data_IF_958683597707
#
_entry.id   IF_958683597707
#
_cell.length_a   1.000
_cell.length_b   1.000
_cell.length_c   1.000
_cell.angle_alpha   90.00
_cell.angle_beta   90.00
_cell.angle_gamma   90.00
#
_symmetry.space_group_name_H-M   'P 1'
#
loop_
_entity.id
_entity.type
_entity.pdbx_description
1 polymer ?
#
# COMPACT_ATOMS: atom_id res chain seq x y z
N UNK A 1 11.07 5.07 14.69
CA UNK A 1 10.15 6.17 13.45
C UNK A 1 10.28 5.96 12.42
N UNK A 2 9.26 5.50 11.79
CA UNK A 2 9.05 4.90 10.51
C UNK A 2 8.75 6.35 9.45
N UNK A 3 8.86 5.81 8.41
CA UNK A 3 8.67 7.59 7.62
C UNK A 3 7.23 7.58 7.14
N UNK A 4 6.17 8.44 7.21
CA UNK A 4 5.31 8.82 6.76
C UNK A 4 3.91 8.21 5.62
N UNK A 5 5.32 7.79 4.73
CA UNK A 5 4.63 7.43 3.32
C UNK A 5 5.37 6.83 2.68
N UNK A 6 5.50 5.59 2.30
CA UNK A 6 6.55 4.50 1.01
C UNK A 6 5.73 4.92 -0.17
N UNK A 7 6.22 5.65 -0.79
CA UNK A 7 5.78 6.42 -2.70
C UNK A 7 6.90 5.44 -2.92
N UNK A 8 6.35 4.41 -3.24
CA UNK A 8 7.36 3.49 -4.21
C UNK A 8 7.42 4.11 -5.78
N UNK A 9 8.64 4.13 -6.22
CA UNK A 9 8.96 4.60 -7.69
C UNK A 9 8.41 4.14 -8.35
N UNK A 10 7.44 5.14 -9.60
CA UNK A 10 6.43 4.16 -10.66
C UNK A 10 6.60 2.96 -12.02
N UNK A 11 8.58 2.79 -11.72
CA UNK A 11 9.05 2.10 -12.23
C UNK A 11 9.38 1.06 -11.67
N UNK A 12 9.29 1.23 -10.64
CA UNK A 12 9.51 -0.04 -9.52
C UNK A 12 8.25 -0.48 -9.40
N UNK A 13 6.82 0.05 -9.32
CA UNK A 13 5.86 -0.16 -9.42
C UNK A 13 5.31 -1.60 -10.84
N UNK A 14 6.05 -1.07 -11.55
CA UNK A 14 5.38 -1.70 -13.44
C UNK A 14 6.75 -2.60 -12.77
N UNK A 15 8.09 -2.63 -12.49
CA UNK A 15 8.80 -3.76 -12.53
C UNK A 15 8.12 -4.89 -12.12
N UNK A 16 7.92 -4.85 -10.81
CA UNK A 16 7.60 -5.94 -9.58
C UNK A 16 6.02 -6.11 -9.20
N UNK A 17 5.25 -5.35 -9.89
CA UNK A 17 3.87 -5.47 -9.64
C UNK A 17 3.23 -6.78 -10.42
N UNK A 18 2.54 -7.66 -9.77
CA UNK A 18 1.30 -8.14 -11.13
C UNK A 18 0.19 -7.07 -11.37
N UNK A 19 0.12 -6.73 -13.00
CA UNK A 19 -0.08 -6.11 -13.98
C UNK A 19 -1.55 -5.85 -13.20
N UNK A 20 -2.39 -7.76 -13.64
CA UNK A 20 -3.68 -8.18 -14.17
C UNK A 20 -3.98 -8.42 -12.70
N UNK A 21 -3.32 -8.98 -11.28
CA UNK A 21 -3.47 -8.83 -10.31
C UNK A 21 -4.75 -7.54 -9.45
N UNK A 22 -5.82 -7.94 -8.60
CA UNK A 22 -6.37 -7.07 -7.99
C UNK A 22 -5.07 -6.45 -6.76
N UNK A 23 -5.28 -5.40 -6.65
CA UNK A 23 -4.48 -4.98 -5.51
C UNK A 23 -5.33 -3.66 -4.95
N UNK A 24 -5.26 -3.97 -3.54
CA UNK A 24 -6.42 -3.16 -2.00
C UNK A 24 -5.52 -2.23 -1.65
N UNK A 25 -6.50 -1.14 -1.42
CA UNK A 25 -6.41 0.12 -0.52
C UNK A 25 -7.65 0.29 0.35
N UNK A 26 -6.71 0.14 1.77
CA UNK A 26 -8.03 0.17 3.08
C UNK A 26 -7.44 1.74 3.82
N UNK A 27 -8.06 2.78 3.69
CA UNK A 27 -8.30 4.18 4.46
C UNK A 27 -8.32 3.56 5.68
N UNK A 28 -7.21 4.37 6.75
CA UNK A 28 -6.99 3.92 8.50
C UNK A 28 -7.32 4.76 9.07
N UNK A 29 -6.84 6.08 8.97
CA UNK A 29 -6.62 6.62 9.31
C UNK A 29 -6.71 8.18 8.35
N UNK A 30 -6.73 9.87 9.44
CA UNK A 30 -6.61 10.93 8.86
C UNK A 30 -5.45 10.82 8.76
N UNK A 31 -4.50 11.24 8.29
CA UNK A 31 -3.94 12.14 8.30
C UNK A 31 -3.92 14.01 7.64
N UNK A 32 -3.33 14.58 8.79
CA UNK A 32 -2.90 16.09 9.07
C UNK A 32 -1.96 16.06 9.64
N UNK A 33 -0.92 16.59 8.78
CA UNK A 33 0.10 17.84 9.10
C UNK A 33 0.28 18.75 9.44
N UNK A 34 0.33 18.82 11.20
CA UNK A 34 -0.09 20.04 11.87
C UNK A 34 0.93 21.15 11.89
N UNK A 35 2.50 20.72 11.11
CA UNK A 35 3.51 21.21 11.18
C UNK A 35 3.55 22.05 9.63
N UNK A 36 2.20 21.80 8.55
CA UNK A 36 2.21 21.76 7.52
C UNK A 36 1.03 22.05 7.26
N UNK A 37 0.30 22.85 7.49
CA UNK A 37 -1.41 23.47 7.21
C UNK A 37 -1.63 23.93 6.01
N UNK A 38 -0.68 24.34 5.62
CA UNK A 38 -1.59 24.27 3.74
C UNK A 38 -0.96 22.99 2.64
N UNK A 39 -0.40 21.96 4.07
CA UNK A 39 -0.91 20.75 3.22
C UNK A 39 -2.10 20.26 3.04
N UNK A 40 -2.77 20.03 1.97
CA UNK A 40 -4.09 19.01 2.20
C UNK A 40 -4.05 17.87 3.10
N UNK A 41 -5.50 17.82 3.89
CA UNK A 41 -5.59 16.53 4.45
C UNK A 41 -5.67 15.32 3.78
N UNK A 42 -5.13 14.06 4.10
CA UNK A 42 -4.43 13.04 3.55
C UNK A 42 -5.55 11.89 4.20
N UNK A 43 -5.75 10.69 3.38
CA UNK A 43 -6.26 9.49 3.79
C UNK A 43 -4.97 8.66 4.10
N UNK A 44 -4.33 8.07 5.21
CA UNK A 44 -3.11 7.07 5.26
C UNK A 44 -4.25 5.94 5.15
N UNK A 45 -3.70 5.22 4.07
CA UNK A 45 -4.10 3.53 3.21
C UNK A 45 -3.03 2.81 3.46
N UNK A 46 -3.73 1.80 4.42
CA UNK A 46 -2.78 0.15 3.56
C UNK A 46 -3.04 -0.03 2.73
N UNK A 47 -1.85 -0.43 1.82
CA UNK A 47 -1.87 -0.95 0.77
C UNK A 47 -1.67 -2.48 0.93
N UNK A 48 -2.16 -3.79 0.21
CA UNK A 48 -2.12 -5.09 -0.30
C UNK A 48 -2.16 -4.99 -1.66
N UNK A 49 -0.41 -5.31 -2.08
CA UNK A 49 -0.16 -5.55 -3.15
C UNK A 49 0.54 -7.04 -3.63
N UNK A 50 -0.31 -7.28 -4.93
CA UNK A 50 0.36 -8.38 -5.16
C UNK A 50 1.82 -8.28 -6.30
N UNK A 51 2.48 -9.07 -6.13
CA UNK A 51 3.80 -9.27 -6.80
C UNK A 51 3.92 -10.28 -7.71
N UNK A 52 4.66 -10.36 -8.71
CA UNK A 52 4.81 -10.59 -10.06
C UNK A 52 5.06 -12.26 -9.46
N UNK A 53 5.84 -12.68 -8.44
CA UNK A 53 6.19 -13.82 -8.00
C UNK A 53 4.41 -14.52 -7.34
N UNK A 54 3.22 -13.47 -7.51
CA UNK A 54 2.43 -14.38 -7.05
C UNK A 54 2.32 -13.84 -5.40
N UNK A 55 3.53 -13.48 -4.47
CA UNK A 55 3.45 -13.13 -3.27
C UNK A 55 2.66 -11.98 -3.06
N UNK A 56 2.01 -11.78 -1.66
CA UNK A 56 1.33 -10.30 -1.47
C UNK A 56 2.33 -9.86 -0.63
N UNK A 57 2.38 -8.33 -0.56
CA UNK A 57 3.31 -7.75 0.14
C UNK A 57 2.15 -6.52 0.88
N UNK A 58 2.39 -5.74 1.46
CA UNK A 58 1.89 -4.51 2.58
C UNK A 58 2.29 -3.59 2.93
N UNK A 59 2.25 -1.97 2.88
CA UNK A 59 2.87 -0.93 2.77
C UNK A 59 1.54 0.46 3.19
N UNK A 60 2.45 1.27 3.39
CA UNK A 60 1.72 2.35 3.54
C UNK A 60 1.34 3.57 2.51
N UNK A 61 0.23 4.21 2.21
CA UNK A 61 0.11 5.05 1.22
C UNK A 61 -0.64 6.40 1.73
N UNK A 62 -0.37 7.27 1.39
CA UNK A 62 -1.03 8.71 1.75
C UNK A 62 -1.27 9.29 1.02
N UNK A 63 -3.04 9.02 0.60
CA UNK A 63 -3.79 9.49 -0.28
C UNK A 63 -4.72 10.67 -0.65
N UNK A 64 -4.86 11.49 -1.37
CA UNK A 64 -6.34 12.71 -1.10
C UNK A 64 -7.47 12.00 -1.22
N UNK A 65 -8.55 12.38 -0.13
CA UNK A 65 -9.61 12.17 0.10
C UNK A 65 -10.02 12.05 -1.33
N UNK A 66 -10.34 13.02 -2.00
CA UNK A 66 -11.11 13.01 -3.70
C UNK A 66 -9.92 12.26 -4.39
N UNK A 67 -9.21 11.97 -4.67
CA UNK A 67 -8.44 10.91 -5.58
C UNK A 67 -9.02 9.74 -4.68
N UNK A 68 -9.40 8.98 -3.74
CA UNK A 68 -9.62 7.59 -3.13
C UNK A 68 -11.08 7.89 -3.54
N UNK A 69 -11.98 9.15 -3.34
CA UNK A 69 -13.32 8.70 -3.56
C UNK A 69 -13.48 8.51 -4.96
N UNK A 70 -12.74 8.41 -6.04
CA UNK A 70 -13.06 8.50 -7.53
C UNK A 70 -12.81 6.62 -7.51
N UNK A 71 -12.13 5.88 -6.71
CA UNK A 71 -11.36 4.51 -6.74
C UNK A 71 -13.24 3.72 -7.01
N UNK A 72 -13.72 2.77 -7.40
CA UNK A 72 -14.89 1.69 -7.32
C UNK A 72 -14.80 1.11 -5.72
N UNK A 73 -16.11 1.42 -4.95
CA UNK A 73 -15.83 0.71 -3.92
C UNK A 73 -16.79 -0.76 -4.18
N UNK A 74 -15.93 -1.61 -4.39
CA UNK A 74 -15.87 -3.03 -5.07
C UNK A 74 -16.12 -3.87 -4.28
N UNK A 75 -15.70 -3.90 -2.92
CA UNK A 75 -15.64 -4.62 -1.48
C UNK A 75 -16.38 -4.73 -0.58
N UNK A 76 -17.48 -5.92 -0.30
CA UNK A 76 -18.38 -5.89 0.77
C UNK A 76 -17.88 -5.92 1.66
N UNK A 77 -18.15 -6.27 3.33
CA UNK A 77 -17.86 -6.26 4.92
C UNK A 77 -17.18 -7.41 4.87
N UNK A 78 -17.34 -8.38 4.56
CA UNK A 78 -16.57 -9.63 4.26
C UNK A 78 -15.41 -10.00 3.80
N UNK A 79 -14.89 -9.23 2.51
CA UNK A 79 -14.08 -9.16 1.73
C UNK A 79 -13.10 -7.79 2.36
N UNK A 80 -13.75 -6.88 2.98
CA UNK A 80 -12.81 -6.11 3.81
C UNK A 80 -12.52 -6.41 5.18
N UNK A 81 -12.87 -7.49 5.30
CA UNK A 81 -12.37 -8.32 6.91
C UNK A 81 -11.24 -9.05 6.46
N UNK A 82 -11.37 -9.50 5.17
CA UNK A 82 -10.64 -10.72 4.48
C UNK A 82 -9.04 -9.81 4.44
N UNK A 83 -9.28 -8.81 3.86
CA UNK A 83 -8.00 -7.96 3.27
C UNK A 83 -7.44 -7.45 4.69
N UNK A 84 -8.15 -6.85 5.34
CA UNK A 84 -7.65 -6.18 6.91
C UNK A 84 -6.47 -7.97 7.53
N UNK A 85 -7.65 -8.92 7.51
CA UNK A 85 -6.71 -10.39 7.90
C UNK A 85 -5.14 -10.75 7.47
N UNK A 86 -5.56 -10.42 5.54
CA UNK A 86 -4.45 -10.84 4.77
C UNK A 86 -3.04 -9.21 5.27
N UNK A 87 -3.44 -8.24 5.05
CA UNK A 87 -2.32 -7.79 5.69
C UNK A 87 -1.46 -7.36 6.97
N UNK A 88 -2.52 -7.92 7.99
CA UNK A 88 -2.24 -8.47 8.91
C UNK A 88 -0.65 -9.60 9.07
N UNK A 89 -1.11 -10.39 8.08
CA UNK A 89 -0.13 -11.75 7.74
C UNK A 89 1.13 -11.46 6.93
N UNK A 90 0.72 -10.43 6.08
CA UNK A 90 1.80 -10.08 4.81
C UNK A 90 3.05 -9.89 5.19
N UNK A 91 4.12 -9.61 4.66
CA UNK A 91 5.57 -8.88 4.91
C UNK A 91 5.15 -7.78 4.17
N UNK A 92 6.35 -6.69 4.91
CA UNK A 92 6.11 -5.39 4.60
C UNK A 92 6.77 -5.30 3.48
N UNK A 93 6.75 -3.99 2.59
CA UNK A 93 7.15 -3.92 1.17
C UNK A 93 8.53 -3.86 1.57
N UNK A 94 9.65 -2.91 2.75
CA UNK A 94 10.29 -2.90 3.15
C UNK A 94 11.48 -4.78 3.40
N UNK A 95 10.72 -5.00 3.76
CA UNK A 95 11.23 -6.87 4.61
C UNK A 95 11.32 -7.17 3.34
N UNK A 96 10.38 -7.28 2.02
CA UNK A 96 10.77 -7.96 0.80
C UNK A 96 11.67 -7.91 0.23
N UNK A 97 11.51 -6.38 -0.19
CA UNK A 97 13.25 -5.45 -0.97
C UNK A 97 14.08 -6.07 -0.18
N UNK A 98 14.18 -5.64 0.91
CA UNK A 98 15.43 -6.22 1.54
C UNK A 98 15.69 -7.92 1.22
N UNK A 99 14.71 -8.95 0.93
CA UNK A 99 15.05 -10.07 1.05
C UNK A 99 15.29 -10.17 -0.70
N UNK A 100 14.47 -9.99 -1.24
CA UNK A 100 14.65 -9.83 -2.67
C UNK A 100 16.93 -9.14 -3.05
N UNK A 101 16.81 -8.37 -2.70
CA UNK A 101 18.29 -7.13 -2.45
C UNK A 101 19.51 -8.65 -2.24
N UNK A 102 18.98 -9.25 -1.11
CA UNK A 102 20.06 -10.23 -0.98
C UNK A 102 20.02 -11.82 -1.80
N UNK A 103 18.91 -12.38 -2.14
CA UNK A 103 18.78 -13.28 -3.24
C UNK A 103 19.16 -12.66 -4.09
N UNK A 104 19.14 -11.61 -4.97
CA UNK A 104 20.13 -11.58 -6.32
C UNK A 104 21.43 -10.92 -6.28
N UNK A 105 21.96 -11.18 -5.08
CA UNK A 105 23.41 -10.82 -4.66
C UNK A 105 23.98 -12.46 -4.19
N UNK A 106 23.48 -13.09 -4.16
CA UNK A 106 24.35 -14.52 -4.24
C UNK A 106 24.48 -15.39 -6.09
#
# INVERSE_FOLDING_TARGET
MHGFSQRLPVGWLQEHLAVEATHYLFPTLVHRLTHRPEVPLQWRCQQLLTVSTGEQIWGLLDVLPGTFDKLPETLDTASKKDVVSRIERTTTVREWMERMAADAGS
#
